data_IF_306430089541
#
_entry.id   IF_306430089541
#
_cell.length_a   1.000
_cell.length_b   1.000
_cell.length_c   1.000
_cell.angle_alpha   90.00
_cell.angle_beta   90.00
_cell.angle_gamma   90.00
#
_symmetry.space_group_name_H-M   'P 1'
#
loop_
_entity.id
_entity.type
_entity.pdbx_description
1 polymer ?
#
# COMPACT_ATOMS: atom_id res chain seq x y z
N UNK A 1 -22.43 -30.53 -13.41
CA UNK A 1 -21.45 -29.37 -13.16
C UNK A 1 -21.04 -29.21 -14.95
N UNK A 2 -21.66 -27.62 -15.81
CA UNK A 2 -21.30 -27.41 -17.24
C UNK A 2 -20.30 -27.05 -16.85
N UNK A 3 -19.43 -26.49 -18.12
CA UNK A 3 -17.78 -26.64 -19.32
C UNK A 3 -18.41 -24.69 -18.68
N UNK A 4 -19.39 -23.83 -18.63
CA UNK A 4 -19.46 -22.84 -19.15
C UNK A 4 -18.52 -21.69 -17.43
N UNK A 5 -18.92 -22.31 -16.46
CA UNK A 5 -18.62 -22.10 -15.24
C UNK A 5 -17.34 -21.79 -15.32
N UNK A 6 -16.36 -22.29 -15.73
CA UNK A 6 -14.66 -22.11 -16.02
C UNK A 6 -14.02 -20.62 -16.66
N UNK A 7 -15.26 -20.27 -18.09
CA UNK A 7 -14.72 -19.51 -18.74
C UNK A 7 -14.94 -17.85 -18.04
N UNK A 8 -15.67 -17.57 -16.97
CA UNK A 8 -16.10 -16.60 -16.81
C UNK A 8 -15.01 -15.84 -15.98
N UNK A 9 -14.08 -16.18 -15.49
CA UNK A 9 -12.96 -15.68 -14.31
C UNK A 9 -11.89 -15.48 -15.42
N UNK A 10 -11.99 -14.82 -16.65
CA UNK A 10 -10.69 -13.95 -17.57
C UNK A 10 -10.75 -12.55 -17.57
N UNK A 11 -11.40 -11.91 -16.58
CA UNK A 11 -11.03 -10.65 -17.00
C UNK A 11 -11.53 -9.87 -15.42
N UNK A 12 -11.17 -10.55 -14.74
CA UNK A 12 -11.25 -9.43 -13.14
C UNK A 12 -9.90 -9.61 -12.87
N UNK A 13 -9.40 -8.07 -13.16
CA UNK A 13 -7.88 -7.83 -12.62
C UNK A 13 -7.82 -7.22 -11.22
N UNK A 14 -8.16 -8.45 -10.38
CA UNK A 14 -7.90 -7.43 -8.83
C UNK A 14 -6.88 -7.14 -8.52
N UNK A 15 -6.40 -5.91 -8.12
CA UNK A 15 -5.55 -4.90 -7.16
C UNK A 15 -4.59 -6.16 -6.66
N UNK A 16 -3.60 -6.21 -6.79
CA UNK A 16 -2.52 -7.06 -5.81
C UNK A 16 -2.69 -5.98 -4.25
N UNK A 17 -2.78 -7.09 -3.45
CA UNK A 17 -2.55 -6.55 -2.38
C UNK A 17 -1.19 -5.18 -2.01
N UNK A 18 -0.07 -5.36 -2.99
CA UNK A 18 0.61 -3.91 -2.82
C UNK A 18 0.02 -3.00 -3.21
N UNK A 19 -0.61 -3.03 -4.55
CA UNK A 19 -1.45 -1.89 -5.20
C UNK A 19 -2.80 -1.36 -4.60
N UNK A 20 -3.24 -1.79 -3.59
CA UNK A 20 -3.82 -1.66 -2.74
C UNK A 20 -3.39 -0.61 -1.30
N UNK A 21 -2.58 -0.98 -0.92
CA UNK A 21 -1.49 -0.79 -0.01
C UNK A 21 -1.36 0.65 -0.76
N UNK A 22 0.00 0.24 -1.32
CA UNK A 22 -0.18 1.94 -2.30
C UNK A 22 -1.28 2.77 -2.37
N UNK A 23 -2.40 2.62 -2.84
CA UNK A 23 -3.49 3.58 -2.84
C UNK A 23 -4.09 4.33 -1.51
N UNK A 24 -3.79 3.04 -0.40
CA UNK A 24 -4.14 3.68 1.06
C UNK A 24 -3.45 4.81 1.41
N UNK A 25 -1.88 4.30 1.15
CA UNK A 25 -0.44 4.95 1.78
C UNK A 25 -0.70 6.33 1.03
N UNK A 26 -1.08 6.47 -0.35
CA UNK A 26 -1.31 7.36 -1.26
C UNK A 26 -2.37 8.97 0.02
N UNK A 27 -4.07 8.02 -0.16
CA UNK A 27 -4.46 8.64 0.26
C UNK A 27 -4.86 9.29 2.13
N UNK A 28 -3.86 7.83 2.82
CA UNK A 28 -3.29 8.47 4.46
C UNK A 28 -2.22 9.51 4.21
N UNK A 29 -1.02 9.58 3.35
CA UNK A 29 0.06 10.52 2.88
C UNK A 29 -0.89 11.74 2.50
N UNK A 30 -1.91 12.23 2.09
CA UNK A 30 -2.81 13.57 2.29
C UNK A 30 -3.21 14.06 3.22
N UNK A 31 -3.85 13.33 3.93
CA UNK A 31 -4.21 13.18 5.03
C UNK A 31 -3.17 14.13 6.11
N UNK A 32 -2.00 12.85 6.30
CA UNK A 32 -0.82 13.11 7.13
C UNK A 32 0.68 13.72 6.47
N UNK A 33 0.76 14.38 5.41
CA UNK A 33 1.90 14.86 4.90
C UNK A 33 3.29 15.34 6.26
N UNK A 34 3.34 14.95 7.06
CA UNK A 34 4.21 15.56 8.34
C UNK A 34 4.92 14.13 8.92
N UNK A 35 4.00 13.33 8.16
CA UNK A 35 4.73 11.80 8.72
C UNK A 35 5.37 11.07 7.46
N UNK A 36 6.99 10.74 7.41
CA UNK A 36 7.71 10.01 6.64
C UNK A 36 6.71 9.18 6.10
N UNK A 37 6.73 8.30 6.95
CA UNK A 37 5.95 6.54 7.05
C UNK A 37 4.44 6.63 7.29
N UNK A 38 3.87 5.76 6.38
CA UNK A 38 2.70 4.94 6.86
C UNK A 38 2.73 3.74 7.09
N UNK A 39 1.84 3.28 8.32
CA UNK A 39 1.86 1.99 8.35
C UNK A 39 0.26 1.59 7.36
N UNK A 40 0.41 0.60 6.52
CA UNK A 40 -0.59 -0.17 6.01
C UNK A 40 -1.42 -0.74 6.80
N UNK A 41 -3.06 -0.98 6.41
CA UNK A 41 -4.11 -2.02 7.73
C UNK A 41 -3.00 -3.24 7.92
N UNK A 42 -2.28 -3.64 6.99
CA UNK A 42 -1.75 -5.37 6.66
C UNK A 42 -0.28 -5.17 7.62
N UNK A 43 -0.18 -4.06 8.54
CA UNK A 43 1.36 -4.01 8.85
C UNK A 43 2.46 -4.12 8.30
N UNK A 44 2.69 -2.91 6.99
CA UNK A 44 3.59 -2.92 6.22
C UNK A 44 3.77 -1.48 6.11
N UNK A 45 4.91 -1.38 6.16
CA UNK A 45 5.68 0.54 6.21
C UNK A 45 5.52 0.61 4.65
N UNK A 46 4.77 1.90 3.77
CA UNK A 46 5.04 2.49 3.01
C UNK A 46 6.19 3.69 3.48
N UNK A 47 6.55 4.34 2.54
CA UNK A 47 7.36 5.51 2.61
C UNK A 47 5.79 6.60 1.94
N UNK A 48 5.80 7.66 2.45
CA UNK A 48 4.71 9.11 2.40
C UNK A 48 5.17 9.58 1.03
N UNK A 49 4.32 9.41 -0.19
CA UNK A 49 4.85 10.33 -1.28
C UNK A 49 4.53 12.21 -1.00
N UNK A 50 3.89 12.06 -0.07
CA UNK A 50 3.34 13.72 0.01
C UNK A 50 4.36 14.49 1.24
N UNK A 51 5.25 13.77 2.02
CA UNK A 51 6.53 14.09 2.69
C UNK A 51 7.22 14.61 2.55
N UNK A 52 7.40 16.03 2.86
CA UNK A 52 8.66 17.10 2.40
C UNK A 52 9.76 17.54 3.45
N UNK A 53 9.58 17.06 4.81
CA UNK A 53 10.37 17.23 5.44
C UNK A 53 11.85 16.28 5.22
N UNK A 54 12.70 16.33 6.28
CA UNK A 54 14.19 15.90 6.13
C UNK A 54 14.04 14.22 5.88
N UNK A 55 14.57 13.96 5.46
CA UNK A 55 14.87 11.59 5.38
C UNK A 55 14.98 11.69 6.49
N UNK A 56 14.05 10.33 6.53
CA UNK A 56 13.49 9.92 8.03
C UNK A 56 14.05 8.48 7.80
N UNK A 57 14.70 7.37 8.43
CA UNK A 57 15.00 6.26 8.46
C UNK A 57 13.50 5.60 8.61
N UNK A 58 13.75 3.80 7.84
CA UNK A 58 12.51 3.59 8.11
C UNK A 58 12.33 3.29 9.86
N UNK A 59 11.53 2.76 10.50
CA UNK A 59 10.98 2.97 11.78
C UNK A 59 11.59 1.61 12.43
N UNK A 60 10.87 0.49 11.37
CA UNK A 60 12.07 -0.30 12.12
C UNK A 60 13.83 -1.25 11.35
N UNK A 61 14.09 0.10 10.67
CA UNK A 61 15.91 -0.17 10.16
C UNK A 61 16.28 0.65 11.37
N UNK A 62 15.87 0.46 12.90
CA UNK A 62 16.52 0.36 13.91
C UNK A 62 17.23 -0.16 14.42
N UNK A 63 18.66 -0.29 13.94
CA UNK A 63 19.56 -1.36 14.55
C UNK A 63 19.79 -1.79 16.08
N UNK A 64 20.19 -2.88 16.48
CA UNK A 64 20.09 -3.08 17.79
C UNK A 64 21.34 -2.52 17.76
#
# INVERSE_FOLDING_TARGET
MTYDQYYEHCEYNYSSDAEIDQEEATWDGYKYPNKAWLLSSRDVWYKNPYYKGKPVPHPESRED
#
